data_IF_907754318965
#
_entry.id   IF_907754318965
#
_cell.length_a   1.000
_cell.length_b   1.000
_cell.length_c   1.000
_cell.angle_alpha   90.00
_cell.angle_beta   90.00
_cell.angle_gamma   90.00
#
_symmetry.space_group_name_H-M   'P 1'
#
loop_
_entity.id
_entity.type
_entity.pdbx_description
1 polymer ?
#
# COMPACT_ATOMS: atom_id res chain seq x y z
N UNK A 1 -88.33 -7.81 0.28
CA UNK A 1 -86.88 -7.19 -0.08
C UNK A 1 -86.72 -6.31 0.57
N UNK A 2 -85.62 -5.22 1.74
CA UNK A 2 -84.29 -6.18 2.04
C UNK A 2 -84.71 -5.59 3.39
N UNK A 3 -83.94 -6.57 4.17
CA UNK A 3 -83.86 -5.97 5.96
C UNK A 3 -81.75 -5.50 5.61
N UNK A 4 -81.53 -4.32 6.22
CA UNK A 4 -80.25 -4.39 6.46
C UNK A 4 -80.39 -3.15 7.32
N UNK A 5 -79.37 -3.99 8.34
CA UNK A 5 -78.53 -4.14 9.35
C UNK A 5 -77.96 -2.73 9.87
N UNK A 6 -77.70 -3.00 11.15
CA UNK A 6 -77.13 -1.84 12.75
C UNK A 6 -75.64 -1.64 11.37
N UNK A 7 -75.38 -0.50 11.99
CA UNK A 7 -73.85 0.10 12.17
C UNK A 7 -73.33 0.12 13.43
N UNK A 8 -72.62 -0.69 13.68
CA UNK A 8 -71.76 -0.71 14.88
C UNK A 8 -70.66 0.31 14.94
N UNK A 9 -70.57 0.88 15.67
CA UNK A 9 -69.82 1.57 16.17
C UNK A 9 -68.65 1.43 16.57
N UNK A 10 -67.92 0.57 16.48
CA UNK A 10 -65.86 0.57 17.17
C UNK A 10 -65.53 1.78 17.53
N UNK A 11 -65.54 2.25 18.25
CA UNK A 11 -64.73 2.99 19.24
C UNK A 11 -63.17 2.19 19.22
N UNK A 12 -62.34 2.98 18.32
CA UNK A 12 -60.69 1.89 18.76
C UNK A 12 -60.14 2.99 19.29
N UNK A 13 -59.73 2.37 20.73
CA UNK A 13 -59.10 3.84 21.86
C UNK A 13 -57.73 3.84 21.14
N UNK A 14 -57.64 5.55 20.88
CA UNK A 14 -56.45 5.31 20.22
C UNK A 14 -55.17 6.33 21.58
N UNK A 15 -54.45 6.31 21.55
CA UNK A 15 -53.38 6.36 22.46
C UNK A 15 -52.74 6.12 23.18
N UNK A 16 -52.08 5.25 23.71
CA UNK A 16 -50.54 4.93 24.71
C UNK A 16 -49.42 4.52 23.51
N UNK A 17 -49.95 4.01 22.53
CA UNK A 17 -48.62 3.76 21.56
C UNK A 17 -48.18 4.72 20.78
N UNK A 18 -48.44 6.06 20.48
CA UNK A 18 -48.47 7.09 19.38
C UNK A 18 -47.34 8.06 20.37
N UNK A 19 -47.55 8.17 22.00
CA UNK A 19 -47.13 8.76 23.11
C UNK A 19 -45.86 8.65 23.23
N UNK A 20 -45.43 6.93 23.75
CA UNK A 20 -44.47 6.41 23.59
C UNK A 20 -43.64 6.70 21.97
N UNK A 21 -43.92 6.37 21.18
CA UNK A 21 -43.44 6.62 19.71
C UNK A 21 -42.51 8.09 19.57
N UNK A 22 -44.00 8.85 20.32
CA UNK A 22 -43.16 10.10 20.14
C UNK A 22 -42.17 10.79 21.26
N UNK A 23 -42.23 10.33 22.25
CA UNK A 23 -41.15 10.23 23.63
C UNK A 23 -39.87 9.80 23.06
N UNK A 24 -39.98 8.49 22.23
CA UNK A 24 -38.67 8.05 21.71
C UNK A 24 -38.00 8.69 20.11
N UNK A 25 -39.43 9.35 19.74
CA UNK A 25 -38.89 10.52 18.37
C UNK A 25 -38.52 11.28 19.32
N UNK A 26 -38.87 12.03 20.24
CA UNK A 26 -38.09 13.08 21.25
C UNK A 26 -37.10 12.88 21.34
N UNK A 27 -36.61 11.80 22.15
CA UNK A 27 -35.40 11.47 22.91
C UNK A 27 -34.52 11.32 22.16
N UNK A 28 -34.82 10.11 21.02
CA UNK A 28 -33.90 10.11 19.80
C UNK A 28 -33.30 11.78 18.86
N UNK A 29 -34.44 12.25 19.16
CA UNK A 29 -34.28 14.31 18.18
C UNK A 29 -32.94 14.79 19.20
N UNK A 30 -33.65 14.16 20.67
CA UNK A 30 -32.66 15.17 21.66
C UNK A 30 -31.04 14.63 21.62
N UNK A 31 -31.02 13.07 21.88
CA UNK A 31 -29.62 12.58 21.44
C UNK A 31 -29.06 12.82 19.93
N UNK A 32 -30.35 13.14 19.40
CA UNK A 32 -29.43 13.70 18.10
C UNK A 32 -28.89 15.51 18.24
N UNK A 33 -29.55 15.91 18.53
CA UNK A 33 -28.84 17.13 19.45
C UNK A 33 -27.89 17.28 20.23
N UNK A 34 -27.49 16.73 20.88
CA UNK A 34 -26.40 16.11 21.80
C UNK A 34 -25.45 15.39 20.58
N UNK A 35 -25.50 15.18 19.59
CA UNK A 35 -24.44 14.82 18.53
C UNK A 35 -23.76 15.64 18.16
N UNK A 36 -22.33 15.64 18.27
CA UNK A 36 -21.24 16.51 17.59
C UNK A 36 -21.38 17.10 15.99
N UNK A 37 -21.90 16.49 15.78
CA UNK A 37 -22.69 16.10 13.99
C UNK A 37 -23.60 17.90 13.61
N UNK A 38 -24.75 17.71 15.12
CA UNK A 38 -25.50 18.74 15.10
C UNK A 38 -24.60 19.85 15.45
N UNK A 39 -23.76 19.93 16.67
CA UNK A 39 -23.72 21.47 16.81
C UNK A 39 -22.67 22.09 15.18
N UNK A 40 -22.20 20.86 14.47
CA UNK A 40 -21.00 21.13 13.18
C UNK A 40 -21.78 21.82 12.15
N UNK A 41 -23.46 21.52 12.20
CA UNK A 41 -24.46 21.76 11.43
C UNK A 41 -25.24 22.89 11.52
N UNK A 42 -24.54 23.82 13.01
CA UNK A 42 -25.00 25.02 12.97
C UNK A 42 -23.86 25.60 12.69
N UNK A 43 -22.77 25.26 12.30
CA UNK A 43 -22.25 26.26 11.99
C UNK A 43 -21.66 25.91 10.46
N UNK A 44 -21.95 26.20 9.04
CA UNK A 44 -22.13 26.14 8.06
C UNK A 44 -19.75 25.91 7.22
N UNK A 45 -19.55 27.27 7.85
CA UNK A 45 -18.30 26.78 7.70
C UNK A 45 -17.35 25.50 8.16
N UNK A 46 -17.87 24.95 9.03
CA UNK A 46 -17.19 23.71 9.72
C UNK A 46 -17.09 22.38 9.17
N UNK A 47 -19.13 22.06 8.61
CA UNK A 47 -19.58 21.38 7.70
C UNK A 47 -19.06 21.55 6.69
N UNK A 48 -18.71 22.39 5.71
CA UNK A 48 -17.91 22.79 4.65
C UNK A 48 -16.60 22.30 4.61
N UNK A 49 -15.75 22.59 5.66
CA UNK A 49 -14.65 22.22 5.52
C UNK A 49 -14.49 20.40 6.33
N UNK A 50 -15.44 19.66 6.71
CA UNK A 50 -15.83 18.11 7.15
C UNK A 50 -16.06 17.79 5.47
N UNK A 51 -16.53 18.49 5.12
CA UNK A 51 -17.04 17.96 3.56
C UNK A 51 -15.67 17.70 2.45
N UNK A 52 -15.01 18.87 2.60
CA UNK A 52 -13.71 19.12 2.01
C UNK A 52 -12.69 18.40 2.23
N UNK A 53 -12.42 18.01 3.66
CA UNK A 53 -11.39 16.91 4.07
C UNK A 53 -11.87 15.29 4.06
N UNK A 54 -12.95 15.12 3.73
CA UNK A 54 -13.43 13.92 3.75
C UNK A 54 -13.51 13.63 2.19
N UNK A 55 -13.37 14.53 1.12
CA UNK A 55 -13.01 14.16 -0.14
C UNK A 55 -11.81 14.31 -0.59
N UNK A 56 -10.64 14.93 0.19
CA UNK A 56 -9.18 15.10 0.10
C UNK A 56 -9.03 13.80 0.27
N UNK A 57 -9.21 13.13 1.75
CA UNK A 57 -8.94 11.46 2.26
C UNK A 57 -9.61 10.73 0.85
N UNK A 58 -10.39 10.72 0.21
CA UNK A 58 -11.26 9.86 -0.80
C UNK A 58 -9.67 10.17 -1.57
N UNK A 59 -9.71 11.35 -2.12
CA UNK A 59 -8.65 11.31 -3.22
C UNK A 59 -7.08 10.73 -2.93
N UNK A 60 -7.18 11.45 -1.36
CA UNK A 60 -5.84 9.91 -1.35
C UNK A 60 -5.94 8.76 -1.15
N UNK A 61 -6.54 7.86 -0.48
CA UNK A 61 -6.73 6.51 -1.00
C UNK A 61 -7.16 5.69 -2.47
N UNK A 62 -8.05 6.82 -3.29
CA UNK A 62 -7.75 6.21 -4.84
C UNK A 62 -5.74 6.75 -5.09
N UNK A 63 -5.34 7.94 -4.58
CA UNK A 63 -4.43 8.07 -5.48
C UNK A 63 -3.10 6.95 -4.76
N UNK A 64 -3.15 6.83 -3.21
CA UNK A 64 -2.47 5.27 -2.52
C UNK A 64 -2.63 4.34 -3.04
N UNK A 65 -3.99 3.92 -3.49
CA UNK A 65 -4.07 2.57 -4.12
C UNK A 65 -3.24 2.54 -5.42
N UNK A 66 -3.46 3.73 -6.28
CA UNK A 66 -2.83 3.23 -7.38
C UNK A 66 -1.15 3.00 -7.74
N UNK A 67 -0.89 3.67 -6.33
CA UNK A 67 0.76 3.88 -6.07
C UNK A 67 0.95 2.14 -5.17
N UNK A 68 0.60 1.84 -4.48
CA UNK A 68 0.52 0.70 -4.36
C UNK A 68 0.33 -0.55 -5.10
N UNK A 69 -0.46 -0.60 -6.26
CA UNK A 69 -0.92 -1.37 -7.29
C UNK A 69 0.64 -1.74 -8.43
N UNK A 70 1.06 -0.28 -8.84
CA UNK A 70 2.23 0.32 -9.29
C UNK A 70 3.38 -0.59 -8.25
N UNK A 71 3.32 -0.20 -7.50
CA UNK A 71 4.68 -0.84 -5.87
C UNK A 71 4.56 -2.63 -6.28
N UNK A 72 3.02 -2.93 -6.48
CA UNK A 72 3.16 -4.75 -6.71
C UNK A 72 3.43 -5.29 -7.83
N UNK A 73 2.97 -4.53 -8.61
CA UNK A 73 3.41 -4.67 -10.38
C UNK A 73 5.03 -4.99 -10.56
N UNK A 74 5.42 -3.66 -10.28
CA UNK A 74 7.12 -4.06 -10.08
C UNK A 74 7.48 -5.17 -9.00
N UNK A 75 7.20 -5.31 -7.99
CA UNK A 75 7.41 -6.72 -7.35
C UNK A 75 7.10 -7.71 -8.52
N UNK A 76 6.23 -7.93 -8.97
CA UNK A 76 6.22 -9.24 -9.80
C UNK A 76 7.12 -9.37 -10.96
N UNK A 77 7.19 -8.01 -11.51
CA UNK A 77 8.56 -7.49 -12.45
C UNK A 77 9.98 -8.38 -11.66
N UNK A 78 9.84 -8.06 -10.71
CA UNK A 78 11.48 -8.55 -10.00
C UNK A 78 11.42 -9.76 -9.71
N UNK A 79 10.92 -10.24 -9.03
CA UNK A 79 10.19 -11.65 -9.11
C UNK A 79 10.65 -12.85 -10.15
N UNK A 80 9.64 -12.01 -11.07
CA UNK A 80 9.93 -12.53 -12.40
C UNK A 80 11.32 -12.84 -13.22
N UNK A 81 12.06 -11.41 -13.18
CA UNK A 81 13.49 -11.40 -13.55
C UNK A 81 14.62 -12.98 -12.96
N UNK A 82 14.29 -12.28 -11.39
CA UNK A 82 14.69 -13.70 -10.44
C UNK A 82 14.52 -15.25 -11.08
N UNK A 83 13.23 -15.46 -11.26
CA UNK A 83 13.29 -16.96 -11.68
C UNK A 83 13.75 -17.09 -13.07
N UNK A 84 13.56 -15.74 -13.61
CA UNK A 84 14.47 -15.91 -15.71
C UNK A 84 15.73 -16.36 -14.93
N UNK A 85 16.40 -15.96 -14.24
CA UNK A 85 17.77 -15.95 -13.46
C UNK A 85 18.17 -17.33 -12.99
N UNK A 86 17.36 -17.84 -12.34
CA UNK A 86 17.53 -19.32 -11.60
C UNK A 86 17.20 -20.73 -13.19
N UNK A 87 16.23 -20.17 -13.87
CA UNK A 87 16.23 -20.81 -14.70
C UNK A 87 17.07 -21.24 -15.83
N UNK A 88 17.70 -19.53 -16.20
CA UNK A 88 18.93 -19.68 -17.10
C UNK A 88 20.38 -20.37 -16.86
N UNK A 89 20.54 -20.41 -15.08
CA UNK A 89 21.35 -21.05 -14.49
C UNK A 89 21.42 -22.35 -14.53
N UNK A 90 20.36 -22.78 -14.53
CA UNK A 90 20.02 -24.16 -14.40
C UNK A 90 19.66 -25.29 -15.80
N UNK A 91 19.52 -24.37 -16.74
CA UNK A 91 19.32 -24.76 -17.96
C UNK A 91 21.32 -24.82 -18.58
N UNK A 92 21.62 -23.93 -18.30
CA UNK A 92 23.19 -23.22 -18.46
C UNK A 92 24.57 -24.24 -17.66
N UNK A 93 23.75 -24.84 -16.79
CA UNK A 93 24.72 -26.12 -16.08
C UNK A 93 24.29 -27.12 -16.59
N UNK A 94 22.84 -27.49 -16.72
CA UNK A 94 22.79 -28.62 -17.25
C UNK A 94 23.08 -29.06 -18.51
N UNK A 95 23.62 -28.12 -19.81
CA UNK A 95 23.96 -28.62 -21.32
C UNK A 95 25.40 -28.09 -20.88
N UNK A 96 26.05 -27.34 -19.55
CA UNK A 96 27.56 -27.74 -19.76
C UNK A 96 28.08 -29.10 -19.34
N UNK A 97 26.91 -29.61 -18.00
CA UNK A 97 27.39 -30.98 -17.88
C UNK A 97 27.23 -31.70 -18.76
N UNK A 98 26.15 -31.99 -19.40
CA UNK A 98 26.07 -33.30 -20.80
C UNK A 98 27.19 -32.95 -21.54
N UNK A 99 27.55 -31.60 -21.58
CA UNK A 99 27.93 -31.16 -22.90
C UNK A 99 30.02 -31.98 -22.63
N UNK A 100 29.85 -32.36 -20.95
CA UNK A 100 31.83 -32.13 -20.56
C UNK A 100 32.57 -33.62 -21.43
N UNK A 101 31.87 -34.05 -22.08
CA UNK A 101 32.08 -35.73 -22.12
C UNK A 101 33.83 -35.25 -22.99
N UNK A 102 34.79 -35.09 -22.79
CA UNK A 102 36.33 -34.90 -23.27
C UNK A 102 37.33 -33.83 -22.27
N UNK A 103 38.74 -34.42 -22.65
CA UNK A 103 39.56 -34.11 -22.18
C UNK A 103 40.10 -33.05 -22.54
N UNK A 104 39.86 -32.11 -23.66
CA UNK A 104 40.25 -30.94 -24.78
C UNK A 104 39.47 -29.60 -23.90
N UNK A 105 38.13 -29.59 -23.13
CA UNK A 105 37.09 -28.51 -23.28
C UNK A 105 38.13 -27.80 -21.85
N UNK A 106 38.89 -28.30 -21.23
CA UNK A 106 39.29 -27.72 -20.01
C UNK A 106 40.51 -26.32 -20.54
N UNK A 107 40.77 -26.29 -21.55
CA UNK A 107 41.59 -24.68 -22.20
C UNK A 107 40.58 -23.48 -22.84
N UNK A 108 39.10 -24.33 -22.91
CA UNK A 108 37.95 -23.11 -23.32
C UNK A 108 36.85 -22.75 -22.57
N UNK A 109 37.61 -23.12 -21.12
CA UNK A 109 36.34 -22.66 -19.73
C UNK A 109 35.97 -21.51 -20.00
N UNK A 110 36.75 -20.57 -20.51
CA UNK A 110 36.06 -19.39 -20.11
C UNK A 110 35.14 -18.83 -21.23
N UNK A 111 34.89 -19.35 -22.16
CA UNK A 111 33.79 -19.20 -23.37
C UNK A 111 32.68 -19.28 -22.49
N UNK A 112 31.88 -20.52 -22.00
CA UNK A 112 30.76 -20.61 -20.75
C UNK A 112 31.04 -19.79 -20.06
N UNK A 113 31.83 -19.59 -19.18
CA UNK A 113 31.97 -18.65 -17.64
C UNK A 113 31.52 -17.03 -18.28
N UNK A 114 32.43 -16.43 -19.64
CA UNK A 114 31.66 -15.04 -19.35
C UNK A 114 31.05 -14.82 -20.09
N UNK A 115 30.16 -15.79 -21.09
CA UNK A 115 29.23 -15.93 -21.40
C UNK A 115 27.85 -15.64 -19.85
N UNK A 116 27.72 -16.65 -19.49
CA UNK A 116 27.36 -17.06 -18.02
C UNK A 116 27.16 -15.46 -17.10
N UNK A 117 28.60 -14.89 -17.57
CA UNK A 117 29.40 -13.92 -16.34
C UNK A 117 28.56 -12.77 -17.24
N UNK A 118 28.42 -12.62 -18.38
CA UNK A 118 27.48 -11.15 -19.13
C UNK A 118 26.14 -11.42 -18.79
N UNK A 119 25.63 -12.33 -19.33
CA UNK A 119 23.75 -12.39 -19.23
C UNK A 119 23.44 -12.21 -17.18
N UNK A 120 24.28 -12.56 -16.18
CA UNK A 120 24.29 -12.85 -14.81
C UNK A 120 24.30 -11.09 -14.61
N UNK A 121 25.13 -10.35 -15.26
CA UNK A 121 25.33 -9.02 -15.13
C UNK A 121 24.41 -8.19 -15.41
N UNK A 122 23.55 -8.26 -16.95
CA UNK A 122 22.22 -7.77 -17.29
C UNK A 122 21.74 -8.28 -16.30
N UNK A 123 21.10 -9.29 -16.15
CA UNK A 123 19.82 -9.35 -15.04
C UNK A 123 20.35 -8.81 -14.00
N UNK A 124 21.41 -8.98 -13.52
CA UNK A 124 21.74 -8.13 -12.11
C UNK A 124 21.43 -6.32 -12.08
N UNK A 125 22.03 -6.31 -12.93
CA UNK A 125 21.56 -5.17 -13.30
C UNK A 125 19.94 -4.26 -13.72
N UNK A 126 19.42 -4.97 -14.44
CA UNK A 126 17.74 -5.39 -14.94
C UNK A 126 17.16 -4.79 -13.64
N UNK A 127 17.12 -5.93 -12.26
CA UNK A 127 16.64 -6.24 -10.74
C UNK A 127 17.37 -5.15 -10.36
N UNK A 128 18.40 -4.20 -10.84
CA UNK A 128 18.69 -2.97 -9.58
C UNK A 128 18.28 -2.24 -10.02
N UNK A 129 17.95 -1.23 -11.40
CA UNK A 129 17.15 -0.63 -11.60
C UNK A 129 15.78 -0.71 -11.29
N UNK A 130 15.15 -1.65 -11.45
CA UNK A 130 13.97 -2.19 -11.08
C UNK A 130 13.95 -1.69 -9.58
N UNK A 131 14.83 -2.47 -8.33
CA UNK A 131 14.82 -2.18 -7.29
C UNK A 131 14.96 -0.88 -6.62
N UNK A 132 15.61 0.09 -7.24
CA UNK A 132 15.79 1.29 -7.28
C UNK A 132 13.86 2.01 -7.42
N UNK A 133 13.89 1.68 -8.82
CA UNK A 133 12.05 2.18 -8.96
C UNK A 133 11.04 1.94 -7.87
N UNK A 134 11.42 0.93 -7.74
CA UNK A 134 10.91 0.32 -6.09
C UNK A 134 10.74 1.12 -4.95
N UNK A 135 11.55 0.75 -4.87
CA UNK A 135 11.96 1.95 -3.08
C UNK A 135 11.92 3.29 -3.23
N UNK A 136 11.75 4.21 -4.42
CA UNK A 136 11.51 5.42 -4.87
C UNK A 136 9.66 5.29 -5.05
N UNK A 137 9.09 4.38 -5.64
CA UNK A 137 7.83 4.37 -5.22
C UNK A 137 7.44 4.21 -3.60
N UNK A 138 7.86 3.11 -3.10
CA UNK A 138 7.91 3.07 -1.50
C UNK A 138 7.95 4.18 -1.24
N UNK A 139 8.99 4.96 -1.04
CA UNK A 139 9.52 5.97 -0.10
C UNK A 139 8.21 7.32 -0.35
N UNK A 140 7.59 7.48 -2.00
CA UNK A 140 6.47 8.21 -1.42
C UNK A 140 5.42 7.97 -1.27
N UNK A 141 4.87 6.57 -1.05
CA UNK A 141 3.93 5.67 -0.95
C UNK A 141 3.65 6.05 0.85
N UNK A 142 5.14 5.60 1.37
CA UNK A 142 5.17 6.22 3.15
C UNK A 142 5.03 7.41 3.40
N UNK A 143 5.26 8.34 2.32
CA UNK A 143 5.21 10.21 2.69
C UNK A 143 3.90 10.24 2.56
N UNK A 144 3.06 9.82 2.39
CA UNK A 144 1.55 9.98 1.63
C UNK A 144 0.86 9.42 2.07
N UNK A 145 1.05 8.42 2.84
CA UNK A 145 0.81 7.50 4.03
C UNK A 145 0.29 8.11 5.20
N UNK A 146 2.07 8.84 5.98
CA UNK A 146 2.43 9.45 6.82
C UNK A 146 1.05 11.05 6.61
N UNK A 147 1.04 11.37 5.58
CA UNK A 147 0.66 12.83 5.71
C UNK A 147 -1.45 12.56 5.70
N UNK A 148 -1.43 11.64 4.91
CA UNK A 148 -3.03 10.89 5.04
C UNK A 148 -3.32 10.46 6.08
N UNK A 149 -2.60 9.98 7.21
CA UNK A 149 -2.99 9.44 8.84
C UNK A 149 -3.14 10.93 9.33
N UNK A 150 -2.59 12.06 9.53
CA UNK A 150 -2.47 13.17 9.48
C UNK A 150 -3.58 13.81 9.47
N UNK A 151 -4.43 14.06 7.90
CA UNK A 151 -5.71 14.66 7.93
C UNK A 151 -6.56 13.57 8.78
N UNK A 152 -6.62 12.18 8.56
CA UNK A 152 -7.45 11.63 9.02
C UNK A 152 -7.77 11.48 10.84
N UNK A 153 -6.45 12.30 11.48
CA UNK A 153 -6.55 12.81 12.75
C UNK A 153 -7.56 14.22 12.52
N UNK A 154 -7.38 14.77 12.05
CA UNK A 154 -7.64 16.11 11.36
C UNK A 154 -9.67 16.28 11.45
N UNK A 155 -9.75 15.26 11.05
CA UNK A 155 -10.97 14.68 10.88
C UNK A 155 -11.84 14.33 12.10
N UNK A 156 -11.06 13.34 12.54
CA UNK A 156 -11.19 12.95 14.04
C UNK A 156 -11.68 14.36 15.14
N UNK A 157 -10.50 15.03 14.74
CA UNK A 157 -10.86 16.10 16.28
C UNK A 157 -11.56 17.20 15.74
N UNK A 158 -11.78 17.72 14.46
CA UNK A 158 -12.73 18.42 14.11
C UNK A 158 -14.45 17.39 14.52
N UNK A 159 -14.74 16.29 14.08
CA UNK A 159 -15.72 15.42 15.06
C UNK A 159 -15.86 15.36 16.32
N UNK A 160 -15.02 15.43 17.09
CA UNK A 160 -14.76 15.32 18.74
C UNK A 160 -15.22 16.91 19.31
N UNK A 161 -14.76 18.01 18.39
CA UNK A 161 -14.45 19.18 19.07
C UNK A 161 -15.69 20.52 18.68
N UNK A 162 -15.90 20.12 16.95
CA UNK A 162 -17.27 20.92 16.61
C UNK A 162 -16.98 22.45 16.37
N UNK A 163 -17.54 23.09 16.87
CA UNK A 163 -17.75 24.61 16.81
C UNK A 163 -16.44 25.08 17.57
N UNK A 164 -15.88 24.57 18.70
CA UNK A 164 -14.67 25.04 19.07
C UNK A 164 -13.02 24.32 18.59
N UNK A 165 -13.32 23.86 17.38
CA UNK A 165 -11.70 23.84 16.56
C UNK A 165 -11.36 25.30 15.88
N UNK A 166 -10.36 24.97 16.40
CA UNK A 166 -9.34 26.12 16.09
C UNK A 166 -9.55 25.94 14.58
N UNK A 167 -9.97 26.64 13.22
CA UNK A 167 -9.77 26.97 12.21
C UNK A 167 -8.19 27.20 11.78
N UNK A 168 -7.42 27.96 12.47
CA UNK A 168 -6.01 28.33 11.94
C UNK A 168 -4.93 27.02 12.26
N UNK A 169 -5.47 26.04 13.25
CA UNK A 169 -4.71 24.47 12.84
C UNK A 169 -5.19 23.72 11.24
N UNK A 170 -5.40 24.49 10.92
CA UNK A 170 -5.60 23.93 9.10
C UNK A 170 -4.17 22.53 9.28
N UNK A 171 -4.88 21.71 8.64
CA UNK A 171 -3.88 20.61 8.52
C UNK A 171 -2.39 20.98 7.42
N UNK A 172 -1.24 21.93 7.90
CA UNK A 172 -0.88 22.40 6.65
C UNK A 172 0.04 21.73 5.49
N UNK A 173 -1.30 21.98 4.60
CA UNK A 173 -0.95 20.68 3.59
C UNK A 173 -0.21 21.26 2.42
N UNK A 174 1.54 21.53 2.99
CA UNK A 174 1.81 22.33 1.85
C UNK A 174 3.41 22.64 2.53
N UNK A 175 3.87 22.81 3.82
CA UNK A 175 4.85 22.88 4.89
C UNK A 175 5.00 21.43 5.21
N UNK A 176 6.27 21.10 4.11
CA UNK A 176 6.93 19.85 4.38
C UNK A 176 7.86 20.41 5.57
N UNK A 177 7.52 19.89 7.07
CA UNK A 177 8.21 19.89 7.45
C UNK A 177 9.12 18.87 7.74
N UNK A 178 10.56 19.15 7.03
CA UNK A 178 11.76 17.90 7.20
C UNK A 178 12.34 17.55 8.41
N UNK A 179 11.24 17.04 9.11
CA UNK A 179 11.71 16.04 10.24
C UNK A 179 13.22 15.52 9.98
N UNK A 180 13.82 16.32 10.47
CA UNK A 180 15.09 15.91 10.53
C UNK A 180 15.05 15.11 11.94
N UNK A 181 14.65 13.62 11.79
CA UNK A 181 14.50 12.96 13.07
C UNK A 181 15.27 11.52 12.41
N UNK A 182 16.18 11.34 13.17
CA UNK A 182 17.08 10.57 13.66
C UNK A 182 17.18 9.23 12.93
N UNK A 183 17.11 9.09 11.48
CA UNK A 183 17.07 8.06 10.77
C UNK A 183 18.67 7.98 10.34
N UNK A 184 19.69 8.88 10.77
CA UNK A 184 21.01 8.65 9.93
C UNK A 184 21.66 7.60 10.54
N UNK A 185 21.17 6.90 11.80
CA UNK A 185 22.19 5.52 11.95
C UNK A 185 21.38 4.68 11.30
N UNK A 186 20.33 4.46 11.04
CA UNK A 186 19.59 2.90 10.33
C UNK A 186 20.00 2.95 9.21
N UNK A 187 20.47 3.87 8.37
CA UNK A 187 20.35 4.39 6.66
C UNK A 187 21.29 3.11 6.41
N UNK A 188 22.29 2.74 6.47
CA UNK A 188 23.47 1.94 5.99
C UNK A 188 23.03 0.66 6.26
N UNK A 189 22.08 0.25 6.83
CA UNK A 189 21.69 -1.11 7.73
C UNK A 189 20.29 -1.19 6.42
N UNK A 190 19.48 -0.47 6.51
CA UNK A 190 18.23 -0.37 5.17
C UNK A 190 18.60 -0.61 4.27
N UNK A 191 19.65 0.77 3.64
CA UNK A 191 20.25 0.18 2.50
C UNK A 191 20.74 -1.23 1.93
N UNK A 192 21.59 -1.23 2.84
CA UNK A 192 21.74 -2.67 2.91
C UNK A 192 20.74 -4.13 2.76
N UNK A 193 19.75 -3.94 3.38
CA UNK A 193 18.85 -4.43 3.24
C UNK A 193 17.74 -4.39 2.21
N UNK A 194 18.03 -3.24 1.60
CA UNK A 194 17.34 -2.71 0.23
C UNK A 194 18.12 -3.61 -1.15
N UNK A 195 19.19 -3.98 -1.00
CA UNK A 195 20.07 -4.53 -2.09
C UNK A 195 20.50 -5.85 -1.66
N UNK A 196 19.58 -6.82 -0.41
CA UNK A 196 20.18 -8.16 0.17
C UNK A 196 19.42 -8.94 -1.79
N UNK A 197 19.07 -8.78 -2.13
CA UNK A 197 18.23 -9.93 -3.66
C UNK A 197 19.56 -9.51 -4.48
N UNK A 198 20.23 -8.11 -4.81
CA UNK A 198 21.38 -7.95 -5.97
C UNK A 198 22.36 -8.32 -5.45
N UNK A 199 22.69 -8.38 -4.19
CA UNK A 199 23.99 -9.53 -3.64
C UNK A 199 23.96 -10.37 -3.61
N UNK A 200 22.76 -11.11 -3.52
CA UNK A 200 22.40 -13.24 -3.15
C UNK A 200 22.46 -13.05 -4.88
N UNK A 201 22.15 -12.24 -5.98
CA UNK A 201 22.32 -12.47 -7.18
C UNK A 201 23.95 -12.80 -7.69
N UNK A 202 24.26 -11.54 -7.33
CA UNK A 202 26.04 -11.41 -7.64
C UNK A 202 26.75 -12.80 -7.08
N UNK A 203 26.03 -13.15 -5.62
CA UNK A 203 27.43 -14.08 -5.05
C UNK A 203 26.72 -15.69 -6.02
N UNK A 204 25.41 -15.79 -5.87
CA UNK A 204 25.59 -17.14 -6.45
C UNK A 204 26.10 -16.84 -7.89
N UNK A 205 25.90 -15.47 -8.95
CA UNK A 205 27.04 -16.03 -10.24
C UNK A 205 28.22 -16.11 -9.79
N UNK A 206 28.90 -15.38 -8.64
CA UNK A 206 30.37 -15.97 -8.59
C UNK A 206 30.59 -17.40 -7.76
N UNK A 207 29.69 -18.20 -7.84
CA UNK A 207 29.43 -19.52 -7.27
C UNK A 207 29.54 -20.63 -8.71
N UNK A 208 28.63 -20.14 -9.65
CA UNK A 208 28.23 -20.22 -10.58
C UNK A 208 29.73 -20.97 -11.71
N UNK A 209 30.73 -19.82 -11.45
CA UNK A 209 31.42 -19.22 -12.00
C UNK A 209 32.82 -20.38 -12.19
N UNK A 210 33.35 -20.66 -10.71
CA UNK A 210 33.85 -21.90 -10.22
C UNK A 210 33.67 -23.07 -10.42
N UNK A 211 32.18 -23.11 -10.54
CA UNK A 211 31.79 -24.30 -10.57
C UNK A 211 31.49 -24.87 -11.97
N UNK A 212 31.68 -24.29 -13.38
CA UNK A 212 32.23 -24.47 -14.61
C UNK A 212 33.15 -24.90 -14.85
N UNK A 213 34.13 -24.10 -14.36
CA UNK A 213 35.85 -24.57 -14.33
C UNK A 213 35.50 -26.03 -14.04
N UNK A 214 35.21 -26.60 -12.67
CA UNK A 214 34.96 -27.80 -11.69
C UNK A 214 34.80 -28.37 -12.84
N UNK A 215 33.11 -28.48 -13.52
CA UNK A 215 32.71 -29.26 -13.70
C UNK A 215 33.28 -29.80 -15.67
N UNK A 216 33.96 -28.45 -16.08
CA UNK A 216 34.86 -28.95 -17.66
C UNK A 216 35.92 -29.55 -17.47
N UNK A 217 36.47 -29.52 -16.31
CA UNK A 217 38.24 -30.00 -15.90
C UNK A 217 37.93 -31.05 -15.07
N UNK A 218 36.90 -31.79 -14.73
CA UNK A 218 36.77 -32.98 -13.95
C UNK A 218 36.66 -33.98 -15.10
#
# INVERSE_FOLDING_TARGET
MAETKDAHVVEIPVDEEHQQKQITVVDTVAALQHHPLAEISQSPGHFLLLKLWQREEDLYGRRMSRKESRKDAIGREIFQLCCSFFVFHGLFLTILFTSSSGHHHCKKWWIPSALSACTSLVIAFLVQVKLCRYWKVDRQLQRDRTDSRALTRCIQELRMKGASFDLSKEPQNGKKLKSSSVEIKWRPITWCSHYRVTVFLVCFTGLVLPSCRFILCA
#
